data_IF_817673295159
#
_entry.id   IF_817673295159
#
_cell.length_a   1.000
_cell.length_b   1.000
_cell.length_c   1.000
_cell.angle_alpha   90.00
_cell.angle_beta   90.00
_cell.angle_gamma   90.00
#
_symmetry.space_group_name_H-M   'P 1'
#
loop_
_entity.id
_entity.type
_entity.pdbx_description
1 polymer ?
#
# COMPACT_ATOMS: atom_id res chain seq x y z
N UNK A 1 18.32 -10.01 -16.50
CA UNK A 1 16.89 -9.39 -16.19
C UNK A 1 15.42 -10.51 -15.83
N UNK A 2 14.98 -10.57 -14.55
CA UNK A 2 13.81 -11.87 -14.48
C UNK A 2 12.49 -11.19 -15.48
N UNK A 3 12.09 -11.74 -16.54
CA UNK A 3 10.77 -11.10 -17.06
C UNK A 3 9.74 -10.34 -15.33
N UNK A 4 9.48 -9.35 -15.65
CA UNK A 4 8.05 -9.01 -14.14
C UNK A 4 7.17 -9.42 -15.14
N UNK A 5 6.51 -10.24 -13.97
CA UNK A 5 5.23 -11.23 -13.52
C UNK A 5 4.03 -10.06 -14.59
N UNK A 6 3.46 -10.54 -15.32
CA UNK A 6 2.30 -10.11 -16.14
C UNK A 6 1.18 -11.05 -14.91
N UNK A 7 0.15 -9.99 -13.63
CA UNK A 7 -0.65 -10.21 -12.82
C UNK A 7 -1.70 -10.94 -12.88
N UNK A 8 -2.19 -10.48 -14.18
CA UNK A 8 -3.56 -11.46 -15.19
C UNK A 8 -3.53 -12.47 -15.34
N UNK A 9 -2.23 -12.90 -15.62
CA UNK A 9 -1.87 -14.44 -15.99
C UNK A 9 -2.71 -15.62 -14.63
N UNK A 10 -3.48 -16.96 -15.23
CA UNK A 10 -3.67 -17.76 -14.19
C UNK A 10 -2.93 -18.17 -13.00
N UNK A 11 -1.57 -18.16 -13.44
CA UNK A 11 -0.47 -18.61 -12.12
C UNK A 11 -0.47 -17.63 -11.24
N UNK A 12 -0.08 -15.98 -11.83
CA UNK A 12 0.05 -15.09 -10.85
C UNK A 12 -1.79 -14.85 -9.98
N UNK A 13 -2.45 -15.14 -10.63
CA UNK A 13 -3.71 -14.62 -9.85
C UNK A 13 -4.30 -15.77 -8.86
N UNK A 14 -3.70 -17.17 -9.09
CA UNK A 14 -3.61 -17.87 -8.06
C UNK A 14 -2.65 -17.90 -6.82
N UNK A 15 -1.44 -17.46 -7.25
CA UNK A 15 0.06 -17.05 -6.52
C UNK A 15 -0.57 -15.28 -5.69
N UNK A 16 -1.40 -14.50 -6.34
CA UNK A 16 -2.52 -13.04 -5.12
C UNK A 16 -3.20 -14.21 -4.30
N UNK A 17 -3.73 -14.73 -4.64
CA UNK A 17 -5.14 -15.79 -3.89
C UNK A 17 -3.99 -16.23 -3.11
N UNK A 18 -3.35 -17.04 -2.91
CA UNK A 18 -2.37 -18.12 -2.37
C UNK A 18 -1.89 -17.10 -0.39
N UNK A 19 -1.10 -15.62 -0.99
CA UNK A 19 -0.94 -15.09 -0.81
C UNK A 19 -1.61 -14.57 0.33
N UNK A 20 -2.54 -13.79 -0.22
CA UNK A 20 -3.78 -13.24 0.34
C UNK A 20 -4.50 -14.42 1.39
N UNK A 21 -4.09 -15.39 1.62
CA UNK A 21 -4.64 -16.55 2.08
C UNK A 21 -3.62 -16.75 3.14
N UNK A 22 -2.31 -16.35 3.14
CA UNK A 22 -1.35 -16.49 3.79
C UNK A 22 -1.17 -15.21 5.09
N UNK A 23 -1.18 -13.92 4.31
CA UNK A 23 -1.07 -13.20 5.31
C UNK A 23 -2.34 -12.55 5.81
N UNK A 24 -3.75 -12.88 5.44
CA UNK A 24 -5.18 -12.64 6.17
C UNK A 24 -5.74 -13.91 6.13
N UNK A 25 -5.72 -14.84 7.47
CA UNK A 25 -6.53 -16.22 7.16
C UNK A 25 -7.59 -16.11 7.46
N UNK A 26 -8.20 -14.87 8.13
CA UNK A 26 -9.78 -14.86 7.93
C UNK A 26 -10.58 -14.64 6.66
N UNK A 27 -9.92 -14.12 5.72
CA UNK A 27 -10.49 -14.18 4.31
C UNK A 27 -10.55 -15.81 3.68
N UNK A 28 -11.14 -16.61 4.30
CA UNK A 28 -11.10 -17.92 3.73
C UNK A 28 -11.52 -18.40 2.46
N UNK A 29 -12.37 -17.64 1.58
CA UNK A 29 -12.84 -17.68 0.13
C UNK A 29 -11.94 -16.53 -0.31
N UNK A 30 -11.24 -16.61 0.17
CA UNK A 30 -10.22 -15.12 -0.58
C UNK A 30 -11.06 -13.90 -1.04
N UNK A 31 -10.39 -13.65 -2.25
CA UNK A 31 -10.92 -12.08 -3.13
C UNK A 31 -12.00 -12.10 -3.59
N UNK A 32 -13.23 -11.42 -3.78
CA UNK A 32 -13.71 -11.37 -4.87
C UNK A 32 -13.68 -11.22 -5.99
N UNK A 33 -14.16 -11.90 -7.29
CA UNK A 33 -13.80 -11.78 -8.63
C UNK A 33 -13.82 -10.57 -8.86
N UNK A 34 -14.43 -9.27 -8.34
CA UNK A 34 -14.18 -8.05 -8.99
C UNK A 34 -12.83 -7.49 -8.27
N UNK A 35 -12.92 -7.92 -6.95
CA UNK A 35 -11.67 -7.33 -6.49
C UNK A 35 -10.53 -7.95 -7.13
N UNK A 36 -10.51 -9.00 -7.47
CA UNK A 36 -8.68 -9.76 -8.05
C UNK A 36 -8.77 -9.57 -9.33
N UNK A 37 -9.38 -9.36 -10.22
CA UNK A 37 -9.46 -8.38 -11.42
C UNK A 37 -8.53 -7.21 -11.30
N UNK A 38 -9.41 -6.36 -10.37
CA UNK A 38 -8.86 -4.58 -10.06
C UNK A 38 -7.60 -4.88 -9.46
N UNK A 39 -7.35 -5.46 -8.91
CA UNK A 39 -5.91 -5.68 -7.91
C UNK A 39 -4.56 -6.17 -9.18
N UNK A 40 -4.88 -7.59 -10.20
CA UNK A 40 -4.10 -7.78 -10.66
C UNK A 40 -3.97 -6.55 -11.77
N UNK A 41 -5.46 -6.10 -12.43
CA UNK A 41 -4.83 -4.93 -13.06
C UNK A 41 -3.69 -3.40 -12.23
N UNK A 42 -3.96 -3.49 -11.40
CA UNK A 42 -3.20 -2.51 -10.43
C UNK A 42 -1.81 -2.54 -10.30
N UNK A 43 -1.77 -3.82 -9.95
CA UNK A 43 -0.28 -4.79 -10.39
C UNK A 43 0.50 -4.49 -11.12
N UNK A 44 -0.15 -4.97 -12.72
CA UNK A 44 0.15 -4.67 -13.98
C UNK A 44 0.64 -3.29 -13.99
N UNK A 45 0.64 -2.47 -13.09
CA UNK A 45 0.65 -1.11 -13.43
C UNK A 45 -0.52 -0.03 -14.43
N UNK A 46 -1.65 -0.20 -14.08
CA UNK A 46 -3.03 -0.23 -15.09
C UNK A 46 -3.12 1.38 -13.92
N UNK A 47 -3.44 2.35 -14.13
CA UNK A 47 -4.22 3.37 -13.82
C UNK A 47 -5.82 3.23 -13.50
N UNK A 48 -6.81 2.85 -12.16
CA UNK A 48 -7.52 2.56 -12.33
C UNK A 48 -8.62 3.31 -11.58
N UNK A 49 -9.97 4.01 -12.03
CA UNK A 49 -10.60 4.49 -10.94
C UNK A 49 -11.99 3.72 -11.14
N UNK A 50 -11.79 3.06 -9.73
CA UNK A 50 -12.67 2.54 -9.10
C UNK A 50 -14.05 2.96 -8.15
N UNK A 51 -15.16 2.56 -8.39
CA UNK A 51 -16.30 3.12 -7.87
C UNK A 51 -17.06 1.57 -6.94
N UNK A 52 -17.10 1.68 -5.83
CA UNK A 52 -17.66 0.83 -5.15
C UNK A 52 -18.57 1.03 -3.78
N UNK A 53 -19.34 0.39 -2.94
CA UNK A 53 -20.08 0.96 -2.17
C UNK A 53 -19.56 0.33 -0.79
N UNK A 54 -20.05 1.36 0.17
CA UNK A 54 -19.61 1.47 1.38
C UNK A 54 -19.59 0.10 2.29
N UNK A 55 -18.84 -0.89 2.51
CA UNK A 55 -18.91 -2.04 3.14
C UNK A 55 -18.12 -3.30 1.76
N UNK A 56 -18.30 -2.86 0.69
CA UNK A 56 -17.77 -3.66 -0.24
C UNK A 56 -16.49 -3.96 -0.47
N UNK A 57 -15.52 -3.68 0.57
CA UNK A 57 -14.03 -3.97 0.38
C UNK A 57 -13.33 -3.05 -0.23
N UNK A 58 -13.19 -2.26 -0.28
CA UNK A 58 -12.90 -0.75 -1.25
C UNK A 58 -11.67 -0.64 -0.98
N UNK A 59 -10.97 -0.32 0.36
CA UNK A 59 -9.61 -0.86 0.98
C UNK A 59 -8.81 -1.83 0.56
N UNK A 60 -9.19 -3.27 -0.02
CA UNK A 60 -8.71 -4.12 -1.03
C UNK A 60 -7.99 -3.76 -1.91
N UNK A 61 -8.30 -2.37 -2.74
CA UNK A 61 -8.18 -2.19 -3.94
C UNK A 61 -6.96 -1.32 -3.85
N UNK A 62 -6.22 -0.66 -2.54
CA UNK A 62 -4.87 -0.28 -2.35
C UNK A 62 -4.10 -1.03 -1.52
N UNK A 63 -5.02 -2.04 -0.38
CA UNK A 63 -4.01 -2.52 1.12
C UNK A 63 -3.66 -3.93 0.05
N UNK A 64 -4.24 -4.36 -0.83
CA UNK A 64 -3.89 -6.23 -1.38
C UNK A 64 -2.39 -6.14 -2.22
N UNK A 65 -2.59 -4.89 -3.34
CA UNK A 65 -1.48 -4.78 -4.14
C UNK A 65 -0.14 -4.64 -3.14
N UNK A 66 -0.32 -4.13 -1.90
CA UNK A 66 0.84 -3.37 -0.68
C UNK A 66 1.28 -4.78 -0.56
N UNK A 67 0.15 -5.40 -0.09
CA UNK A 67 0.83 -6.74 0.54
C UNK A 67 1.46 -8.04 -0.34
N UNK A 68 0.85 -8.17 -1.57
CA UNK A 68 1.37 -8.62 -2.64
C UNK A 68 2.64 -8.79 -3.09
N UNK A 69 3.07 -7.43 -3.16
CA UNK A 69 4.18 -7.20 -3.36
C UNK A 69 5.36 -7.07 -2.15
N UNK A 70 4.71 -6.75 -1.26
CA UNK A 70 5.39 -6.94 -0.29
C UNK A 70 6.18 -8.67 0.02
N UNK A 71 4.97 -9.41 -0.08
CA UNK A 71 5.40 -10.68 0.25
C UNK A 71 6.08 -11.61 -1.13
N UNK A 72 5.80 -10.91 -2.41
CA UNK A 72 6.47 -11.23 -3.40
C UNK A 72 7.76 -10.83 -3.36
N UNK A 73 8.48 -9.69 -3.18
CA UNK A 73 9.72 -9.37 -3.16
C UNK A 73 10.14 -8.90 -1.73
N UNK A 74 10.51 -10.32 -1.27
CA UNK A 74 11.64 -10.39 0.14
C UNK A 74 12.42 -9.59 0.67
N UNK A 75 13.01 -8.54 -0.45
CA UNK A 75 14.50 -7.80 -0.62
C UNK A 75 14.28 -6.18 -0.14
N UNK A 76 14.66 -5.49 0.41
CA UNK A 76 14.92 -4.35 1.06
C UNK A 76 15.10 -3.25 0.08
N UNK A 77 14.49 -2.05 0.33
CA UNK A 77 14.48 -1.42 -0.60
C UNK A 77 13.95 -1.33 -2.17
N UNK A 78 12.62 -1.85 -1.79
CA UNK A 78 11.51 -1.54 -2.81
C UNK A 78 10.77 -0.36 -2.93
N UNK A 79 10.35 0.13 -3.63
CA UNK A 79 9.57 1.61 -3.69
C UNK A 79 8.74 2.15 -3.08
N UNK A 80 9.16 2.82 -1.94
CA UNK A 80 7.98 3.45 -0.81
C UNK A 80 6.66 4.16 -2.05
N UNK A 81 5.47 3.27 -1.38
CA UNK A 81 4.34 3.47 -2.61
C UNK A 81 3.45 4.56 -1.15
N UNK A 82 3.13 5.77 -2.03
CA UNK A 82 2.00 6.88 -1.69
C UNK A 82 1.05 6.32 -1.97
N UNK A 83 0.15 6.84 -0.55
CA UNK A 83 -1.34 6.76 -0.72
C UNK A 83 -2.06 8.20 0.32
N UNK A 84 -2.74 8.84 -0.98
CA UNK A 84 -3.65 9.78 -0.23
C UNK A 84 -4.50 9.65 0.46
N UNK A 85 -5.00 10.27 1.28
CA UNK A 85 -5.70 10.39 2.01
C UNK A 85 -6.43 11.86 2.83
N UNK A 86 -7.78 11.46 1.89
CA UNK A 86 -8.07 12.79 2.28
C UNK A 86 -8.34 13.40 3.39
N UNK A 87 -8.21 12.70 5.07
CA UNK A 87 -8.40 13.23 5.99
C UNK A 87 -7.30 12.40 6.74
N UNK A 88 -6.63 13.11 7.85
CA UNK A 88 -5.71 12.73 8.91
C UNK A 88 -6.24 11.31 9.29
N UNK A 89 -7.47 11.44 10.56
CA UNK A 89 -8.36 10.32 10.53
C UNK A 89 -8.16 8.69 9.74
N UNK A 90 -8.14 9.29 8.20
CA UNK A 90 -8.23 8.45 7.64
C UNK A 90 -7.26 7.36 7.65
N UNK A 91 -6.16 8.17 7.49
CA UNK A 91 -4.28 8.15 7.47
C UNK A 91 -4.22 7.08 8.56
N UNK A 92 -4.10 7.43 9.25
CA UNK A 92 -4.10 6.97 11.01
C UNK A 92 -4.84 5.65 11.16
N UNK A 93 -5.89 5.48 10.93
CA UNK A 93 -6.86 4.20 10.79
C UNK A 93 -6.32 3.42 9.59
N UNK A 94 -5.64 3.99 8.34
CA UNK A 94 -5.15 2.76 7.63
C UNK A 94 -3.32 2.36 8.23
N UNK A 95 -2.84 3.43 8.86
CA UNK A 95 -1.52 3.08 9.48
C UNK A 95 -1.81 1.74 10.73
N UNK A 96 -2.72 2.05 11.40
CA UNK A 96 -2.86 0.73 12.35
C UNK A 96 -3.31 -0.36 11.75
N UNK A 97 -4.25 -0.21 10.86
CA UNK A 97 -4.53 -1.65 10.36
C UNK A 97 -3.48 -2.44 9.27
N UNK A 98 -2.74 -1.48 8.43
CA UNK A 98 -1.93 -2.06 7.77
C UNK A 98 -0.78 -2.22 8.84
N UNK A 99 -0.44 -1.88 9.65
CA UNK A 99 0.80 -2.02 10.95
C UNK A 99 0.26 -3.18 11.37
N UNK A 100 -1.23 -3.81 11.67
CA UNK A 100 -1.58 -5.67 12.33
C UNK A 100 -1.16 -6.38 11.19
N UNK A 101 -0.71 -6.04 9.95
CA UNK A 101 -0.35 -6.87 8.87
C UNK A 101 1.55 -6.84 8.53
N UNK A 102 2.28 -6.42 9.56
CA UNK A 102 3.21 -6.37 8.84
C UNK A 102 3.98 -5.64 8.24
N UNK A 103 3.06 -4.73 7.66
CA UNK A 103 3.31 -3.39 6.88
C UNK A 103 3.87 -2.09 7.55
N UNK A 104 5.24 -1.85 7.47
CA UNK A 104 5.75 -0.89 7.57
C UNK A 104 5.29 0.72 6.51
N UNK A 105 4.25 1.18 8.09
CA UNK A 105 3.96 2.62 6.91
C UNK A 105 4.07 3.67 8.01
N UNK A 106 3.76 4.57 7.29
CA UNK A 106 3.88 6.26 8.01
C UNK A 106 2.93 7.11 8.12
N UNK A 107 2.07 7.57 8.67
CA UNK A 107 1.47 9.17 8.62
C UNK A 107 2.49 9.87 8.14
N UNK A 108 2.46 11.03 6.63
CA UNK A 108 3.06 11.98 6.70
C UNK A 108 2.28 13.33 7.01
N UNK A 109 1.96 13.86 7.77
CA UNK A 109 0.88 14.28 8.37
C UNK A 109 1.72 15.80 9.12
N UNK A 110 0.78 17.17 9.18
CA UNK A 110 1.25 17.78 9.96
C UNK A 110 2.34 17.69 11.25
N UNK A 111 1.26 17.14 11.95
CA UNK A 111 1.86 16.92 13.41
C UNK A 111 3.49 15.77 13.76
N UNK A 112 3.50 14.95 12.47
CA UNK A 112 4.43 14.01 12.41
C UNK A 112 5.65 14.83 11.61
N UNK A 113 5.83 15.75 10.58
CA UNK A 113 6.44 16.43 10.07
C UNK A 113 7.40 17.43 11.02
N UNK A 114 6.25 18.11 11.86
CA UNK A 114 6.53 18.84 12.78
C UNK A 114 7.61 18.56 13.75
N UNK A 115 6.80 17.10 14.49
CA UNK A 115 7.78 16.77 15.19
C UNK A 115 9.02 16.25 14.84
N UNK A 116 9.26 15.87 13.39
CA UNK A 116 10.37 15.34 12.80
C UNK A 116 11.70 16.24 12.48
N UNK A 117 11.07 17.61 12.33
CA UNK A 117 11.68 18.73 11.73
C UNK A 117 12.12 19.18 13.20
N UNK A 118 11.79 19.26 14.23
CA UNK A 118 12.57 19.89 15.39
C UNK A 118 13.21 18.63 15.98
N UNK A 119 12.95 17.15 15.92
CA UNK A 119 14.24 16.49 15.94
C UNK A 119 15.19 16.69 15.25
N UNK A 120 15.20 17.22 13.95
CA UNK A 120 16.31 17.44 13.08
C UNK A 120 15.66 16.46 11.98
N UNK A 121 15.20 15.41 11.61
CA UNK A 121 14.89 14.64 10.95
C UNK A 121 14.61 14.99 9.15
N UNK A 122 14.88 14.65 8.55
CA UNK A 122 14.50 14.93 7.42
C UNK A 122 13.77 14.00 6.48
N UNK A 123 12.44 14.17 7.05
CA UNK A 123 11.43 12.61 6.81
C UNK A 123 12.00 12.49 5.47
N UNK A 124 11.51 13.65 4.45
CA UNK A 124 11.51 13.42 3.17
C UNK A 124 12.86 12.60 2.07
N UNK A 125 14.31 12.86 3.32
CA UNK A 125 15.18 12.03 2.53
C UNK A 125 15.33 10.68 2.43
N UNK A 126 14.48 10.52 3.86
CA UNK A 126 14.19 9.10 4.40
C UNK A 126 13.10 8.48 3.81
N UNK A 127 12.12 8.77 3.53
CA UNK A 127 11.08 8.63 2.64
C UNK A 127 12.05 8.01 1.15
N UNK A 128 12.92 9.11 0.31
CA UNK A 128 13.25 8.62 -0.82
C UNK A 128 14.37 7.56 -0.50
N UNK A 129 14.93 6.96 0.48
CA UNK A 129 15.64 6.35 0.10
C UNK A 129 14.80 4.77 0.81
N UNK A 130 13.69 4.52 0.53
CA UNK A 130 12.78 3.53 0.28
C UNK A 130 13.41 2.28 1.50
N UNK A 131 14.72 2.53 2.43
CA UNK A 131 14.84 1.59 3.29
C UNK A 131 13.74 1.60 4.33
N UNK A 132 12.91 2.24 5.20
CA UNK A 132 12.32 2.31 6.30
C UNK A 132 10.43 2.18 6.02
N UNK A 133 10.12 2.71 5.08
CA UNK A 133 8.56 2.50 4.51
C UNK A 133 8.53 1.95 3.41
N UNK A 134 7.36 0.76 3.73
CA UNK A 134 6.70 0.72 2.63
C UNK A 134 5.77 1.10 1.85
N UNK A 135 4.94 1.98 2.92
CA UNK A 135 4.15 2.74 2.56
C UNK A 135 4.15 4.03 3.28
N UNK A 136 3.58 5.58 2.73
CA UNK A 136 3.51 6.23 3.60
C UNK A 136 2.42 6.95 2.88
N UNK A 137 1.10 7.59 3.58
CA UNK A 137 0.26 7.93 3.89
C UNK A 137 0.31 9.53 3.86
N UNK A 138 0.03 10.30 2.77
CA UNK A 138 0.55 11.38 2.85
C UNK A 138 -1.36 12.57 2.96
N UNK A 139 -1.30 13.49 4.02
CA UNK A 139 -2.24 14.77 3.78
C UNK A 139 -1.97 15.60 2.41
N UNK A 140 -3.27 15.33 1.68
CA UNK A 140 -3.50 16.52 0.31
C UNK A 140 -2.60 17.79 0.63
N UNK A 141 -2.33 18.22 1.39
CA UNK A 141 -2.09 19.59 1.26
C UNK A 141 -0.38 19.74 1.53
N UNK A 142 0.24 18.56 1.84
CA UNK A 142 1.55 18.14 1.43
C UNK A 142 2.49 18.08 0.30
N UNK A 143 1.16 17.32 -0.80
CA UNK A 143 1.72 16.98 -1.62
C UNK A 143 1.83 18.04 -3.02
N UNK A 144 1.87 19.54 -2.25
CA UNK A 144 2.44 20.09 -3.30
C UNK A 144 3.52 21.32 -2.46
N UNK A 145 4.26 20.47 -1.69
CA UNK A 145 5.44 20.94 -0.94
C UNK A 145 6.60 20.89 -1.53
N UNK A 146 7.41 21.77 -1.93
CA UNK A 146 8.56 21.63 -2.83
C UNK A 146 10.03 21.22 -1.88
N UNK A 147 9.77 21.06 -0.70
CA UNK A 147 10.91 20.00 0.19
C UNK A 147 11.94 19.15 -1.25
#
# INVERSE_FOLDING_TARGET
>A
MAQKPHWQDPEELNMINNIIKKVIPAWTDGLHAVQLELISAILDGQDILCCMAAGDGKSAAFSVPILVLSEYNSQPGLPTRVLITPTKGLSENIVDELSKLNVMVFSYCKENVTEAWKAGIHLVAQIKDCLKWQVVCVDPEYLQDKE
#
